data_IF_428693734241
#
_entry.id   IF_428693734241
#
_cell.length_a   1.000
_cell.length_b   1.000
_cell.length_c   1.000
_cell.angle_alpha   90.00
_cell.angle_beta   90.00
_cell.angle_gamma   90.00
#
_symmetry.space_group_name_H-M   'P 1'
#
loop_
_entity.id
_entity.type
_entity.pdbx_description
1 polymer ?
#
# COMPACT_ATOMS: atom_id res chain seq x y z
N UNK A 1 -11.40 -56.72 -23.77
CA UNK A 1 -12.58 -55.93 -23.10
C UNK A 1 -11.78 -55.25 -21.98
N UNK A 2 -10.93 -54.31 -22.32
CA UNK A 2 -10.40 -53.52 -20.95
C UNK A 2 -11.25 -52.15 -21.08
N UNK A 3 -11.57 -51.71 -20.24
CA UNK A 3 -12.78 -50.44 -20.04
C UNK A 3 -11.38 -49.40 -19.48
N UNK A 4 -10.86 -48.69 -20.19
CA UNK A 4 -10.31 -47.41 -19.73
C UNK A 4 -11.02 -46.75 -18.80
N UNK A 5 -11.33 -46.67 -17.59
CA UNK A 5 -11.71 -45.39 -16.97
C UNK A 5 -10.52 -44.30 -16.95
N UNK A 6 -11.09 -43.35 -17.89
CA UNK A 6 -10.45 -42.36 -17.63
C UNK A 6 -10.88 -41.25 -16.36
N UNK A 7 -9.77 -41.15 -15.52
CA UNK A 7 -10.54 -40.48 -14.31
C UNK A 7 -10.09 -38.83 -14.54
N UNK A 8 -11.08 -38.39 -14.86
CA UNK A 8 -10.69 -37.18 -15.16
C UNK A 8 -10.77 -36.05 -13.86
N UNK A 9 -9.54 -35.66 -13.21
CA UNK A 9 -9.46 -34.81 -12.13
C UNK A 9 -9.98 -33.14 -12.84
N UNK A 10 -11.13 -33.18 -11.82
CA UNK A 10 -11.79 -31.98 -12.29
C UNK A 10 -10.59 -30.99 -11.69
N UNK A 11 -9.81 -29.91 -12.18
CA UNK A 11 -8.99 -29.15 -11.66
C UNK A 11 -9.69 -27.94 -10.97
N UNK A 12 -9.65 -28.30 -9.53
CA UNK A 12 -10.62 -27.07 -9.13
C UNK A 12 -10.42 -26.19 -9.45
N UNK A 13 -11.57 -24.94 -9.49
CA UNK A 13 -10.62 -23.88 -9.77
C UNK A 13 -10.41 -23.35 -8.00
N UNK A 14 -9.11 -22.30 -8.37
CA UNK A 14 -8.88 -21.79 -7.05
C UNK A 14 -9.67 -20.93 -6.68
N UNK A 15 -10.81 -20.86 -5.35
CA UNK A 15 -11.32 -19.78 -4.80
C UNK A 15 -9.97 -18.57 -4.28
N UNK A 16 -10.06 -17.94 -5.18
CA UNK A 16 -9.02 -17.07 -4.99
C UNK A 16 -9.87 -15.74 -3.75
N UNK A 17 -9.10 -16.36 -2.69
CA UNK A 17 -9.41 -15.27 -1.18
C UNK A 17 -8.58 -14.12 -1.52
N UNK A 18 -8.97 -13.13 -0.94
CA UNK A 18 -7.98 -11.67 -1.07
C UNK A 18 -8.26 -11.51 0.08
N UNK A 19 -7.16 -10.89 0.86
CA UNK A 19 -6.75 -10.43 2.28
C UNK A 19 -6.32 -8.67 1.97
N UNK A 20 -7.35 -7.72 2.58
CA UNK A 20 -7.01 -6.43 3.08
C UNK A 20 -6.76 -6.39 4.56
N UNK A 21 -5.55 -6.02 4.88
CA UNK A 21 -5.47 -5.36 5.99
C UNK A 21 -5.56 -3.95 6.38
N UNK A 22 -5.29 -3.56 7.72
CA UNK A 22 -5.59 -2.24 7.76
C UNK A 22 -7.05 -1.67 7.76
N UNK A 23 -8.56 -2.74 7.19
CA UNK A 23 -9.42 -2.38 7.21
C UNK A 23 -10.25 -1.42 7.46
N UNK A 24 -9.68 -0.97 8.50
CA UNK A 24 -10.68 -0.01 9.17
C UNK A 24 -10.10 1.20 9.52
N UNK A 25 -8.63 1.53 8.64
CA UNK A 25 -8.23 2.62 8.12
C UNK A 25 -8.71 3.08 7.43
N UNK A 26 -8.64 4.63 6.68
CA UNK A 26 -8.82 5.34 6.00
C UNK A 26 -9.24 4.76 4.55
N UNK A 27 -7.95 4.11 3.95
CA UNK A 27 -7.43 3.89 2.68
C UNK A 27 -8.29 1.93 2.58
N UNK A 28 -7.76 1.19 3.94
CA UNK A 28 -9.03 -0.03 3.83
C UNK A 28 -10.40 0.38 3.84
N UNK A 29 -11.00 1.19 4.28
CA UNK A 29 -12.28 1.82 3.73
C UNK A 29 -12.64 1.84 2.79
N UNK A 30 -11.56 2.66 2.08
CA UNK A 30 -11.63 3.51 0.64
C UNK A 30 -12.00 1.71 -0.59
N UNK A 31 -10.93 1.25 -0.51
CA UNK A 31 -11.11 -0.11 -1.21
C UNK A 31 -12.02 -1.08 -0.66
N UNK A 32 -12.53 -1.45 0.54
CA UNK A 32 -13.41 -2.24 1.11
C UNK A 32 -14.90 -1.88 0.35
N UNK A 33 -15.24 -0.39 0.47
CA UNK A 33 -16.19 -0.08 -0.53
C UNK A 33 -16.12 0.33 -2.26
N UNK A 34 -14.83 0.27 -2.53
CA UNK A 34 -14.94 -0.25 -4.20
C UNK A 34 -14.86 -1.46 -4.57
N UNK A 35 -14.30 -2.44 -3.48
CA UNK A 35 -14.73 -3.96 -3.53
C UNK A 35 -15.78 -3.81 -4.74
N UNK A 36 -17.13 -3.63 -3.50
CA UNK A 36 -18.32 -4.27 -4.27
C UNK A 36 -18.75 -4.01 -5.59
N UNK A 37 -18.06 -2.62 -6.02
CA UNK A 37 -18.43 -2.41 -7.44
C UNK A 37 -17.25 -2.24 -8.43
N UNK A 38 -16.29 -2.50 -8.49
CA UNK A 38 -15.24 -2.63 -9.12
C UNK A 38 -14.09 -3.42 -8.97
N UNK A 39 -13.51 -4.50 -7.86
CA UNK A 39 -13.00 -5.21 -8.32
C UNK A 39 -13.84 -6.73 -8.34
N UNK A 40 -14.81 -6.90 -7.83
CA UNK A 40 -15.95 -8.45 -7.79
C UNK A 40 -16.24 -8.14 -9.33
N UNK A 41 -15.88 -7.37 -10.24
CA UNK A 41 -16.88 -6.93 -11.46
C UNK A 41 -16.29 -8.61 -12.25
N UNK A 42 -15.09 -9.10 -12.04
CA UNK A 42 -14.22 -9.95 -12.98
C UNK A 42 -13.90 -11.35 -12.24
N UNK A 43 -14.44 -11.60 -11.31
CA UNK A 43 -15.03 -12.55 -10.38
C UNK A 43 -13.83 -13.20 -10.03
N UNK A 44 -12.52 -12.67 -10.62
CA UNK A 44 -11.18 -13.38 -9.59
C UNK A 44 -11.56 -13.63 -8.41
N UNK A 45 -11.72 -12.85 -7.39
CA UNK A 45 -12.06 -12.99 -6.20
C UNK A 45 -13.05 -13.46 -5.84
N UNK A 46 -13.56 -14.93 -5.24
CA UNK A 46 -14.75 -15.04 -4.37
C UNK A 46 -14.76 -15.18 -3.27
N UNK A 47 -13.86 -14.29 -2.38
CA UNK A 47 -13.53 -14.38 -0.92
C UNK A 47 -12.80 -12.89 -0.40
N UNK A 48 -13.71 -11.94 0.50
CA UNK A 48 -12.66 -11.00 0.75
C UNK A 48 -12.42 -11.03 2.69
N UNK A 49 -11.03 -11.55 2.43
CA UNK A 49 -11.20 -11.24 4.30
C UNK A 49 -10.32 -10.05 4.67
N UNK A 50 -11.26 -9.22 5.45
CA UNK A 50 -10.32 -8.21 5.69
C UNK A 50 -10.17 -7.79 7.49
N UNK A 51 -8.61 -7.21 7.54
CA UNK A 51 -8.43 -7.49 9.19
C UNK A 51 -7.86 -6.08 9.63
N UNK A 52 -8.30 -5.85 11.17
CA UNK A 52 -7.83 -4.63 11.63
C UNK A 52 -7.44 -5.33 12.82
N UNK A 53 -6.62 -4.73 13.62
CA UNK A 53 -6.70 -4.43 15.50
C UNK A 53 -8.03 -4.22 16.05
N UNK A 54 -8.44 -3.71 15.02
CA UNK A 54 -10.25 -3.32 15.12
C UNK A 54 -11.29 -3.74 15.07
N UNK A 55 -12.27 -4.24 15.53
CA UNK A 55 -13.85 -4.80 15.25
C UNK A 55 -14.05 -3.82 13.75
N UNK A 56 -14.65 -4.14 13.21
CA UNK A 56 -15.28 -3.31 11.92
C UNK A 56 -17.12 -3.60 12.03
N UNK A 57 -17.67 -2.50 11.69
CA UNK A 57 -18.96 -2.38 12.62
C UNK A 57 -19.59 -2.24 10.98
N UNK A 58 -19.68 -2.08 9.86
CA UNK A 58 -19.87 -2.03 8.72
C UNK A 58 -19.46 -2.86 7.57
N UNK A 59 -19.43 -4.26 8.03
CA UNK A 59 -19.33 -5.11 7.37
C UNK A 59 -20.20 -5.85 6.12
N UNK A 60 -19.63 -5.83 5.51
CA UNK A 60 -20.50 -6.28 3.41
C UNK A 60 -20.82 -7.78 4.19
N UNK A 61 -22.13 -8.13 3.35
CA UNK A 61 -22.09 -9.83 2.96
C UNK A 61 -21.13 -10.49 2.55
N UNK A 62 -20.01 -10.14 1.50
CA UNK A 62 -19.23 -11.04 1.17
C UNK A 62 -18.02 -10.72 1.54
N UNK A 63 -18.06 -10.33 2.73
CA UNK A 63 -16.26 -9.66 3.97
C UNK A 63 -16.32 -10.72 4.96
N UNK A 64 -15.25 -11.02 5.43
CA UNK A 64 -14.65 -11.78 6.33
C UNK A 64 -13.65 -11.55 7.17
N UNK A 65 -14.18 -10.92 8.56
CA UNK A 65 -13.54 -10.08 9.13
C UNK A 65 -12.61 -11.62 10.25
N UNK A 66 -11.37 -11.19 10.09
CA UNK A 66 -10.27 -11.78 11.31
C UNK A 66 -9.79 -10.59 11.72
N UNK A 67 -9.82 -10.36 13.43
CA UNK A 67 -8.98 -8.94 14.19
C UNK A 67 -8.02 -9.65 14.18
N UNK A 68 -6.73 -8.88 13.89
CA UNK A 68 -5.34 -9.45 13.78
C UNK A 68 -4.66 -8.56 14.16
N UNK A 69 -3.52 -8.57 15.53
CA UNK A 69 -2.62 -7.34 15.42
C UNK A 69 -1.16 -7.72 14.61
N UNK A 70 -0.80 -6.75 14.14
CA UNK A 70 0.12 -7.61 12.90
C UNK A 70 1.68 -7.79 13.77
N UNK A 71 1.79 -7.68 15.11
CA UNK A 71 3.25 -7.59 15.58
C UNK A 71 2.62 -9.01 16.24
N UNK A 72 1.39 -9.79 16.34
CA UNK A 72 1.05 -11.16 16.48
C UNK A 72 1.67 -12.13 15.44
N UNK A 73 2.53 -12.85 16.10
CA UNK A 73 3.06 -13.89 14.47
C UNK A 73 2.27 -15.04 14.50
N UNK A 74 1.68 -15.41 15.76
CA UNK A 74 0.95 -16.86 15.47
C UNK A 74 -0.39 -16.66 14.81
N UNK A 75 -1.03 -14.82 15.07
CA UNK A 75 -2.73 -14.38 14.71
C UNK A 75 -2.28 -14.42 13.06
N UNK A 76 -0.80 -13.82 12.60
CA UNK A 76 -0.92 -13.66 11.33
C UNK A 76 -0.40 -14.89 10.19
N UNK A 77 -0.14 -15.69 11.18
CA UNK A 77 0.12 -17.16 10.37
C UNK A 77 -1.37 -17.93 9.66
N UNK A 78 -2.55 -17.42 10.84
CA UNK A 78 -3.48 -18.14 11.08
C UNK A 78 -4.57 -17.28 9.96
N UNK A 79 -4.48 -15.42 9.82
CA UNK A 79 -4.71 -14.55 9.21
C UNK A 79 -4.90 -15.20 7.72
N UNK A 80 -3.40 -15.31 7.08
CA UNK A 80 -3.20 -15.68 5.96
C UNK A 80 -3.39 -16.92 5.40
N UNK A 81 -3.69 -18.17 5.93
CA UNK A 81 -4.60 -19.48 5.93
C UNK A 81 -5.64 -19.50 4.36
N UNK A 82 -5.07 -20.00 2.91
CA UNK A 82 -5.77 -19.84 2.32
C UNK A 82 -6.28 -18.73 1.09
N UNK A 83 -5.15 -18.03 1.93
CA UNK A 83 -5.45 -16.36 0.93
C UNK A 83 -4.37 -16.25 -0.24
N UNK A 84 -4.62 -15.79 -1.42
CA UNK A 84 -3.97 -15.64 -2.53
C UNK A 84 -3.34 -14.79 -2.46
N UNK A 85 -3.47 -13.55 -2.25
CA UNK A 85 -2.82 -12.07 -2.70
C UNK A 85 -3.25 -11.23 -1.60
N UNK A 86 -2.75 -10.34 -1.17
CA UNK A 86 -2.87 -9.56 -0.10
C UNK A 86 -2.65 -7.48 -0.22
N UNK A 87 -3.17 -7.46 0.13
CA UNK A 87 -3.39 -5.69 0.09
C UNK A 87 -3.12 -5.01 1.43
N UNK A 88 -2.31 -5.09 1.96
CA UNK A 88 -1.29 -4.64 3.06
C UNK A 88 -1.46 -3.15 2.96
N UNK A 89 -2.84 -2.66 3.57
CA UNK A 89 -2.48 -1.27 4.17
C UNK A 89 -2.51 -1.01 5.68
N UNK A 90 -2.28 -2.25 6.17
CA UNK A 90 -1.58 -2.41 8.09
C UNK A 90 -0.94 -1.32 7.84
N UNK A 91 -1.08 -0.66 9.50
CA UNK A 91 0.56 -0.41 10.28
C UNK A 91 0.30 1.08 10.50
N UNK A 92 1.43 1.30 11.05
CA UNK A 92 1.05 2.66 11.82
C UNK A 92 1.47 3.72 10.30
N UNK A 93 1.18 4.72 10.36
CA UNK A 93 0.65 5.41 9.03
C UNK A 93 1.47 6.98 9.46
N UNK A 94 1.78 7.53 10.40
CA UNK A 94 1.83 8.66 10.68
C UNK A 94 3.19 8.32 11.27
N UNK A 95 4.21 9.28 11.34
CA UNK A 95 5.67 9.65 12.23
C UNK A 95 5.36 9.77 13.33
N UNK A 96 5.65 8.66 14.65
CA UNK A 96 5.75 8.73 15.70
C UNK A 96 6.77 7.90 16.53
N UNK A 97 7.22 7.44 17.64
CA UNK A 97 7.79 6.54 18.41
C UNK A 97 8.09 5.63 17.89
N UNK A 98 9.39 4.99 17.86
CA UNK A 98 10.08 4.53 17.16
C UNK A 98 9.48 3.12 17.67
N UNK A 99 9.38 2.97 18.91
CA UNK A 99 8.52 1.22 19.10
C UNK A 99 7.21 1.05 18.90
N UNK A 100 6.66 1.87 18.11
CA UNK A 100 5.20 1.98 17.90
C UNK A 100 5.42 1.62 16.46
N UNK A 101 5.97 2.26 15.97
CA UNK A 101 6.59 1.76 14.63
C UNK A 101 7.25 0.46 13.88
N UNK A 102 8.12 0.56 14.71
CA UNK A 102 8.87 -0.74 15.13
C UNK A 102 8.09 -2.35 15.09
N UNK A 103 6.69 -2.13 16.20
CA UNK A 103 5.93 -3.30 16.38
C UNK A 103 5.10 -2.92 14.94
N UNK A 104 4.26 -2.26 14.51
CA UNK A 104 3.35 -1.70 13.09
C UNK A 104 3.51 -2.71 12.53
N UNK A 105 4.45 -1.78 11.68
CA UNK A 105 5.66 -1.40 10.50
C UNK A 105 6.51 -2.75 10.65
N UNK A 106 8.18 -2.75 11.35
CA UNK A 106 8.60 -3.41 11.05
C UNK A 106 8.20 -5.19 11.61
N UNK A 107 8.28 -5.25 12.41
CA UNK A 107 7.62 -6.17 13.07
C UNK A 107 6.65 -7.20 12.58
N UNK A 108 5.16 -6.18 11.84
CA UNK A 108 4.45 -6.64 11.44
C UNK A 108 4.46 -7.32 9.77
N UNK A 109 4.94 -6.08 9.63
CA UNK A 109 5.41 -6.68 7.88
C UNK A 109 6.88 -8.17 8.14
N UNK A 110 7.51 -8.51 8.30
CA UNK A 110 8.24 -9.34 8.94
C UNK A 110 6.81 -10.43 8.66
N UNK A 111 6.19 -10.30 9.93
CA UNK A 111 5.11 -11.59 10.16
C UNK A 111 4.22 -12.14 8.94
N UNK A 112 3.99 -10.73 8.27
CA UNK A 112 2.95 -10.75 7.21
C UNK A 112 3.44 -11.57 6.04
N UNK A 113 5.27 -11.19 5.57
CA UNK A 113 5.73 -12.00 4.38
C UNK A 113 6.30 -13.63 5.01
N UNK A 114 6.19 -13.81 6.37
CA UNK A 114 6.90 -15.18 6.81
C UNK A 114 5.48 -15.78 6.74
N UNK A 115 3.97 -15.31 7.27
CA UNK A 115 2.76 -15.89 7.00
C UNK A 115 2.33 -16.37 5.61
N UNK A 116 2.52 -15.25 5.01
CA UNK A 116 2.42 -14.99 3.38
C UNK A 116 3.42 -16.66 2.23
N UNK A 117 4.55 -16.31 2.69
CA UNK A 117 5.12 -17.55 2.32
C UNK A 117 4.60 -18.86 2.84
N UNK A 118 4.58 -19.50 4.49
CA UNK A 118 4.07 -20.36 4.91
C UNK A 118 2.26 -20.72 4.05
N UNK A 119 1.29 -19.77 3.87
CA UNK A 119 0.25 -19.97 3.16
C UNK A 119 0.14 -20.22 1.79
N UNK A 120 1.70 -20.35 0.85
CA UNK A 120 2.00 -19.87 -0.34
C UNK A 120 1.14 -18.92 -1.14
N UNK A 121 0.72 -18.00 -0.65
CA UNK A 121 0.43 -16.50 -0.67
C UNK A 121 1.52 -16.04 -2.61
N UNK A 122 1.06 -15.64 -3.40
CA UNK A 122 1.42 -15.27 -4.93
C UNK A 122 1.43 -13.87 -4.82
N UNK A 123 1.34 -13.02 -4.29
CA UNK A 123 1.22 -11.26 -4.49
C UNK A 123 0.77 -10.57 -3.40
N UNK A 124 1.30 -9.63 -3.19
CA UNK A 124 1.27 -8.53 -1.98
C UNK A 124 1.61 -7.24 -2.81
N UNK A 125 0.44 -6.32 -2.65
CA UNK A 125 0.03 -5.13 -2.85
C UNK A 125 0.46 -4.42 -1.38
N UNK A 126 1.98 -3.95 -1.46
CA UNK A 126 2.25 -3.34 -0.40
C UNK A 126 2.39 -1.22 -0.48
N UNK A 127 1.47 -0.96 0.95
CA UNK A 127 1.46 0.08 0.85
C UNK A 127 3.18 1.11 1.68
N UNK A 128 3.72 1.27 0.38
CA UNK A 128 4.73 2.29 0.88
C UNK A 128 4.42 3.16 0.80
N UNK A 129 5.34 4.35 0.88
CA UNK A 129 5.12 6.02 0.80
C UNK A 129 6.17 7.06 0.38
N UNK A 130 5.90 7.60 -0.07
CA UNK A 130 6.69 8.79 -1.00
C UNK A 130 7.56 9.15 0.75
N UNK A 131 7.26 9.09 1.59
CA UNK A 131 8.64 9.13 2.78
C UNK A 131 9.85 8.70 3.16
N UNK A 132 9.58 6.92 2.10
CA UNK A 132 11.04 6.71 1.47
C UNK A 132 11.79 7.83 1.19
N UNK A 133 11.51 8.76 0.13
CA UNK A 133 12.62 9.82 -0.68
C UNK A 133 11.81 11.14 -0.08
N UNK A 134 11.26 11.42 1.34
CA UNK A 134 10.90 12.30 1.68
C UNK A 134 11.97 14.05 1.78
N UNK A 135 13.15 13.48 2.29
CA UNK A 135 14.79 13.98 2.30
C UNK A 135 15.07 14.80 1.08
N UNK A 136 14.21 14.55 -0.51
CA UNK A 136 14.41 15.15 -1.62
C UNK A 136 13.60 16.49 -1.41
N UNK A 137 14.48 17.36 -2.21
CA UNK A 137 14.12 19.02 -2.49
C UNK A 137 12.54 18.59 -3.17
N UNK A 138 11.66 19.63 -2.69
CA UNK A 138 10.78 20.28 -3.31
C UNK A 138 10.98 20.47 -4.62
N UNK A 139 10.35 20.55 -5.80
CA UNK A 139 10.47 20.59 -7.24
C UNK A 139 11.20 19.38 -7.75
N UNK A 140 12.26 18.73 -6.89
CA UNK A 140 13.46 17.69 -7.70
C UNK A 140 12.23 16.47 -8.15
N UNK A 141 12.63 16.33 -9.78
CA UNK A 141 12.15 14.93 -10.46
C UNK A 141 13.06 13.57 -9.38
N UNK A 142 11.74 12.99 -8.94
CA UNK A 142 12.40 11.77 -8.36
C UNK A 142 11.99 10.53 -8.68
N UNK A 143 12.53 9.18 -9.05
CA UNK A 143 12.49 7.93 -9.65
C UNK A 143 12.49 6.79 -8.72
N UNK A 144 11.37 6.05 -8.56
CA UNK A 144 11.92 4.44 -7.85
C UNK A 144 13.31 4.19 -7.45
N UNK A 145 13.91 4.26 -8.53
CA UNK A 145 15.09 3.72 -8.69
C UNK A 145 16.44 4.52 -7.97
N UNK A 146 16.07 5.69 -7.87
CA UNK A 146 16.67 6.68 -6.99
C UNK A 146 17.29 6.52 -5.67
N UNK A 147 18.14 6.40 -5.19
CA UNK A 147 18.43 6.30 -3.60
C UNK A 147 17.40 6.95 -2.54
N UNK A 148 17.35 5.88 -1.52
CA UNK A 148 16.11 6.51 -0.29
C UNK A 148 16.60 7.27 0.55
N UNK A 149 16.09 8.51 0.93
CA UNK A 149 16.51 9.13 1.20
C UNK A 149 14.95 9.93 2.53
N UNK A 150 15.06 8.58 3.45
CA UNK A 150 13.92 8.73 4.15
C UNK A 150 13.85 10.02 5.09
N UNK A 151 12.72 10.38 5.41
CA UNK A 151 12.29 11.73 6.04
C UNK A 151 12.35 11.63 7.87
N UNK A 152 11.91 9.82 8.03
CA UNK A 152 11.81 10.08 9.54
C UNK A 152 11.65 8.38 9.63
N UNK A 153 11.00 7.97 11.01
CA UNK A 153 11.35 6.39 11.19
C UNK A 153 10.54 5.57 10.51
N UNK A 154 9.16 6.53 10.56
CA UNK A 154 7.71 5.92 9.60
C UNK A 154 9.07 5.64 8.23
N UNK A 155 9.38 6.54 7.51
CA UNK A 155 9.91 6.28 6.00
C UNK A 155 10.91 5.48 5.95
N UNK A 156 11.68 5.27 7.09
CA UNK A 156 12.80 4.25 7.18
C UNK A 156 12.02 3.00 7.25
N UNK A 157 10.84 2.53 8.03
CA UNK A 157 10.06 1.23 8.37
C UNK A 157 9.32 1.23 6.50
N UNK A 158 8.72 2.03 6.21
CA UNK A 158 8.43 1.46 4.29
C UNK A 158 9.62 1.50 3.58
N UNK A 159 11.00 1.90 3.70
CA UNK A 159 11.70 1.18 3.02
C UNK A 159 12.29 -0.31 3.56
N UNK A 160 12.33 -0.38 4.92
CA UNK A 160 12.52 -2.15 5.32
C UNK A 160 11.21 -2.60 4.85
N UNK A 161 10.29 -2.04 3.87
CA UNK A 161 8.94 -3.06 3.94
C UNK A 161 9.62 -3.36 2.29
N UNK A 162 10.24 -2.32 1.73
CA UNK A 162 10.49 -2.61 0.26
C UNK A 162 11.63 -3.41 -0.16
N UNK A 163 12.83 -3.48 1.39
CA UNK A 163 13.76 -4.60 1.15
C UNK A 163 13.71 -6.32 1.35
N UNK A 164 12.54 -5.80 2.52
CA UNK A 164 11.81 -7.50 2.74
C UNK A 164 10.91 -8.03 1.42
N UNK A 165 10.18 -6.93 0.65
CA UNK A 165 9.60 -7.56 -0.66
C UNK A 165 10.71 -8.13 -1.85
N UNK A 166 11.71 -7.29 -1.96
CA UNK A 166 12.71 -7.58 -3.06
C UNK A 166 12.91 -9.10 -2.25
N UNK A 167 13.64 -9.22 -0.66
CA UNK A 167 14.02 -10.70 -0.61
C UNK A 167 13.19 -11.83 -0.87
N UNK A 168 11.91 -11.68 -0.02
CA UNK A 168 10.70 -12.60 -0.42
C UNK A 168 10.42 -12.49 -2.15
N UNK A 169 10.43 -12.05 -2.73
CA UNK A 169 10.38 -12.16 -4.64
C UNK A 169 11.71 -13.07 -4.82
N UNK A 170 12.90 -12.68 -4.56
CA UNK A 170 14.17 -13.63 -5.05
C UNK A 170 14.39 -14.72 -4.41
N UNK A 171 13.88 -14.94 -2.85
CA UNK A 171 14.21 -16.34 -2.43
C UNK A 171 12.68 -17.45 -2.67
N UNK A 172 11.68 -16.85 -2.85
CA UNK A 172 10.30 -17.50 -2.69
C UNK A 172 9.07 -16.99 -3.78
N UNK A 173 9.76 -15.92 -4.70
CA UNK A 173 9.11 -16.17 -5.72
C UNK A 173 7.15 -15.36 -5.44
N UNK A 174 7.41 -14.45 -4.58
CA UNK A 174 6.53 -13.66 -3.95
C UNK A 174 6.52 -12.34 -4.16
N UNK A 175 5.22 -12.07 -5.60
CA UNK A 175 5.43 -11.09 -5.95
C UNK A 175 4.95 -10.08 -5.59
N UNK A 176 5.50 -8.74 -5.26
CA UNK A 176 5.59 -7.74 -4.88
C UNK A 176 5.70 -5.97 -5.55
N UNK A 177 3.71 -5.63 -5.56
CA UNK A 177 3.99 -4.15 -6.28
C UNK A 177 3.89 -3.22 -4.83
N UNK A 178 5.37 -2.54 -4.54
CA UNK A 178 5.03 -1.50 -3.82
C UNK A 178 5.21 0.05 -4.35
N UNK A 179 3.63 0.50 -3.47
CA UNK A 179 3.28 1.48 -3.75
C UNK A 179 3.62 2.79 -2.84
N UNK A 180 4.96 3.76 -3.92
CA UNK A 180 5.46 4.62 -2.70
C UNK A 180 3.85 6.07 -3.02
N UNK A 181 2.92 5.52 -2.27
CA UNK A 181 1.91 6.87 -2.08
C UNK A 181 2.09 8.31 -1.46
N UNK A 182 1.36 9.02 -2.97
CA UNK A 182 1.52 10.19 -2.42
C UNK A 182 0.34 10.46 -1.35
N UNK A 183 0.02 11.90 -0.88
CA UNK A 183 -0.82 12.62 0.16
C UNK A 183 -2.51 11.91 -0.49
N UNK A 184 -2.77 10.41 -0.04
CA UNK A 184 -3.95 9.94 -0.42
C UNK A 184 -5.15 10.35 0.42
N UNK A 185 -5.81 11.38 0.15
CA UNK A 185 -7.02 12.26 1.40
C UNK A 185 -7.66 12.68 0.05
N UNK A 186 -9.24 12.86 0.74
CA UNK A 186 -9.93 13.57 -0.65
C UNK A 186 -10.57 14.86 -1.26
N UNK A 187 -9.67 15.55 -0.74
CA UNK A 187 -8.87 17.24 -1.29
C UNK A 187 -7.45 17.45 -0.86
N UNK A 188 -6.94 17.89 -1.75
CA UNK A 188 -5.55 18.76 -1.60
C UNK A 188 -5.58 19.83 -0.96
N UNK A 189 -5.31 19.63 0.53
CA UNK A 189 -5.06 20.94 1.68
C UNK A 189 -4.31 22.12 1.78
N UNK A 190 -3.29 22.01 0.35
CA UNK A 190 -1.81 22.90 0.46
C UNK A 190 -1.42 22.77 -0.74
N UNK A 191 -0.17 23.88 -1.13
CA UNK A 191 0.42 23.63 -2.29
C UNK A 191 1.05 22.50 -2.43
N UNK A 192 1.56 21.77 -1.54
CA UNK A 192 2.34 20.40 -1.74
C UNK A 192 1.58 19.80 -2.65
N UNK A 193 0.35 19.52 -2.41
CA UNK A 193 -0.95 18.79 -2.27
C UNK A 193 -0.90 19.00 -4.01
N UNK A 194 -0.63 20.03 -5.09
CA UNK A 194 -0.50 20.32 -6.07
C UNK A 194 0.22 19.36 -6.99
N UNK A 195 1.58 18.88 -5.98
CA UNK A 195 2.37 18.12 -6.50
C UNK A 195 1.96 16.50 -6.27
N UNK A 196 1.58 16.23 -5.04
CA UNK A 196 1.55 14.87 -4.22
C UNK A 196 0.35 14.41 -3.89
N UNK A 197 -0.92 14.98 -4.13
CA UNK A 197 -2.01 14.28 -4.26
C UNK A 197 -2.35 13.36 -5.17
N UNK A 198 -3.28 12.08 -4.57
CA UNK A 198 -3.53 11.01 -5.10
C UNK A 198 -5.32 10.99 -4.75
N UNK A 199 -6.11 10.94 -5.84
CA UNK A 199 -7.31 10.98 -5.55
C UNK A 199 -7.98 9.42 -4.94
N UNK A 200 -8.65 9.41 -4.05
CA UNK A 200 -9.08 7.66 -4.05
C UNK A 200 -9.81 6.91 -4.66
N UNK A 201 -10.21 7.37 -6.14
CA UNK A 201 -10.53 6.77 -7.35
C UNK A 201 -9.17 6.61 -8.11
N UNK A 202 -8.04 7.20 -8.01
CA UNK A 202 -6.62 6.75 -8.59
C UNK A 202 -6.10 5.84 -7.60
N UNK A 203 -6.20 6.26 -6.23
CA UNK A 203 -6.04 5.05 -5.88
C UNK A 203 -6.59 3.72 -5.98
N UNK A 204 -7.75 3.29 -5.83
CA UNK A 204 -8.61 2.39 -6.42
C UNK A 204 -7.60 1.84 -7.61
N UNK A 205 -8.08 2.83 -8.93
CA UNK A 205 -7.33 2.36 -10.19
C UNK A 205 -5.71 1.78 -10.09
N UNK A 206 -4.98 2.28 -9.22
CA UNK A 206 -3.53 1.87 -8.56
C UNK A 206 -3.11 0.63 -8.07
N UNK A 207 -4.55 0.26 -7.13
CA UNK A 207 -4.42 -0.68 -5.84
C UNK A 207 -4.70 -2.27 -7.09
N UNK A 208 -5.99 -1.90 -7.86
CA UNK A 208 -6.35 -2.68 -8.79
C UNK A 208 -5.43 -3.08 -9.86
N UNK A 209 -4.87 -1.81 -10.44
CA UNK A 209 -3.60 -2.37 -11.53
C UNK A 209 -2.87 -3.13 -10.80
N UNK A 210 -2.25 -3.04 -10.08
CA UNK A 210 -1.13 -3.51 -9.12
C UNK A 210 -1.27 -4.96 -8.63
N UNK A 211 -2.85 -5.10 -8.38
CA UNK A 211 -2.89 -6.85 -7.79
C UNK A 211 -3.09 -7.52 -9.07
N UNK A 212 -4.13 -7.03 -10.19
CA UNK A 212 -3.92 -7.91 -11.46
C UNK A 212 -2.72 -8.17 -12.53
N UNK A 213 -2.12 -7.43 -12.63
CA UNK A 213 -0.71 -7.49 -13.36
C UNK A 213 -0.10 -8.44 -13.22
N UNK A 214 0.53 -9.11 -14.22
CA UNK A 214 1.21 -10.47 -14.71
C UNK A 214 3.01 -10.00 -14.41
N UNK A 215 3.41 -10.94 -13.98
CA UNK A 215 4.64 -10.66 -14.27
C UNK A 215 5.43 -9.60 -13.80
N UNK A 216 4.83 -9.04 -12.42
CA UNK A 216 5.52 -8.08 -11.59
C UNK A 216 6.18 -8.01 -11.13
N UNK A 217 6.93 -9.04 -10.82
CA UNK A 217 8.11 -9.71 -9.64
C UNK A 217 8.03 -8.53 -8.72
N UNK A 218 9.32 -8.30 -8.45
CA UNK A 218 9.21 -6.83 -7.05
C UNK A 218 9.50 -5.49 -7.71
N UNK A 219 8.36 -4.87 -7.98
CA UNK A 219 7.67 -3.78 -8.51
C UNK A 219 7.70 -2.57 -7.82
N UNK A 220 8.43 -1.09 -7.63
CA UNK A 220 8.26 -0.03 -6.94
C UNK A 220 7.42 0.97 -7.57
N UNK A 221 6.66 1.52 -7.58
CA UNK A 221 6.09 2.83 -8.58
C UNK A 221 5.25 3.67 -7.43
N UNK A 222 5.39 5.25 -8.00
CA UNK A 222 4.59 5.93 -7.10
C UNK A 222 3.24 6.08 -7.70
N UNK A 223 2.53 6.35 -6.30
CA UNK A 223 1.31 6.42 -6.69
C UNK A 223 0.82 7.98 -6.02
N UNK A 224 0.34 8.96 -7.36
CA UNK A 224 0.12 10.26 -7.41
C UNK A 224 -1.11 10.23 -8.69
N UNK A 225 -2.00 11.43 -8.72
CA UNK A 225 -3.03 11.50 -9.47
C UNK A 225 -2.40 12.14 -10.24
N UNK A 226 -2.94 13.04 -11.81
CA UNK A 226 -2.34 13.30 -12.79
C UNK A 226 -2.22 14.56 -12.94
N UNK A 227 -1.25 15.25 -11.32
CA UNK A 227 -1.14 16.39 -10.88
C UNK A 227 -0.16 17.14 -12.13
N UNK A 228 0.02 18.33 -12.99
CA UNK A 228 0.92 18.57 -13.80
C UNK A 228 2.22 18.72 -13.05
N UNK A 229 2.19 19.32 -11.80
CA UNK A 229 3.53 19.58 -11.02
C UNK A 229 3.97 18.51 -10.33
N UNK A 230 3.32 17.47 -10.88
CA UNK A 230 3.86 15.93 -9.73
C UNK A 230 5.28 15.86 -9.86
N UNK A 231 5.87 15.45 -8.70
CA UNK A 231 7.68 15.21 -8.67
C UNK A 231 8.27 13.79 -8.85
N UNK A 232 6.97 13.30 -9.37
CA UNK A 232 7.46 11.54 -8.84
C UNK A 232 6.96 11.38 -10.39
N UNK A 233 8.52 10.12 -10.54
CA UNK A 233 8.25 9.32 -12.74
C UNK A 233 6.96 8.55 -12.39
N UNK A 234 6.58 8.13 -13.20
CA UNK A 234 5.23 7.60 -13.86
C UNK A 234 5.97 6.14 -14.13
N UNK A 235 7.48 5.90 -13.77
CA UNK A 235 8.05 4.39 -13.91
C UNK A 235 7.50 3.30 -13.48
N UNK A 236 7.14 2.48 -14.22
CA UNK A 236 6.44 1.14 -13.96
C UNK A 236 4.61 1.16 -14.15
N UNK A 237 3.91 1.80 -14.28
CA UNK A 237 2.67 2.18 -14.27
C UNK A 237 2.53 1.84 -15.72
N UNK A 238 3.39 1.67 -16.67
CA UNK A 238 2.81 0.46 -17.97
C UNK A 238 2.97 -0.63 -17.72
N UNK A 239 3.85 -1.48 -16.96
CA UNK A 239 4.40 -2.98 -16.35
C UNK A 239 2.88 -3.32 -15.88
N UNK A 240 1.75 -1.92 -14.93
CA UNK A 240 0.84 -2.76 -14.22
C UNK A 240 -0.17 -2.38 -14.72
N UNK A 241 -0.44 -1.16 -15.92
CA UNK A 241 -1.16 -1.04 -16.73
C UNK A 241 -1.96 0.19 -16.01
N UNK A 242 -1.49 0.89 -15.52
CA UNK A 242 -1.99 2.36 -14.08
C UNK A 242 -2.23 3.28 -15.07
N UNK A 243 -3.23 4.24 -15.46
CA UNK A 243 -3.11 5.47 -15.58
C UNK A 243 -4.04 6.48 -14.54
N UNK A 244 -3.70 7.57 -14.00
CA UNK A 244 -4.27 8.73 -13.24
C UNK A 244 -5.12 9.45 -14.04
N UNK A 245 -6.07 9.91 -13.55
CA UNK A 245 -7.24 10.20 -14.30
C UNK A 245 -7.96 12.00 -13.48
N UNK A 246 -7.62 11.91 -12.49
CA UNK A 246 -7.55 13.09 -11.04
C UNK A 246 -6.67 13.73 -11.42
N UNK A 247 -7.13 15.20 -10.78
CA UNK A 247 -5.85 16.30 -10.28
C UNK A 247 -5.69 17.21 -9.54
N UNK A 248 -5.52 18.00 -8.92
CA UNK A 248 -5.23 18.71 -7.72
C UNK A 248 -5.59 19.78 -8.16
N UNK A 249 -5.48 20.06 -9.81
CA UNK A 249 -5.41 20.93 -10.38
C UNK A 249 -6.54 21.97 -9.98
N UNK A 250 -8.17 21.39 -9.91
CA UNK A 250 -9.39 21.87 -9.28
C UNK A 250 -9.35 22.91 -8.29
N UNK A 251 -7.76 22.42 -7.62
CA UNK A 251 -8.18 23.40 -6.35
C UNK A 251 -6.78 24.41 -6.22
N UNK A 252 -6.36 24.31 -7.25
CA UNK A 252 -5.34 25.49 -7.39
C UNK A 252 -5.47 26.98 -6.51
N UNK A 253 -6.16 27.80 -7.07
CA UNK A 253 -6.41 29.31 -6.67
C UNK A 253 -6.89 29.30 -5.16
N UNK A 254 -7.25 27.83 -4.47
CA UNK A 254 -7.71 27.62 -3.08
C UNK A 254 -6.53 27.57 -2.42
N UNK A 255 -5.73 26.61 -2.81
CA UNK A 255 -4.35 26.02 -1.84
C UNK A 255 -2.83 26.45 -2.56
N UNK A 256 -2.86 27.39 -3.44
CA UNK A 256 -1.68 27.52 -3.99
C UNK A 256 -0.39 28.11 -3.00
N UNK A 257 -1.30 29.03 -2.18
CA UNK A 257 -1.00 30.50 -1.04
C UNK A 257 -0.58 29.52 0.15
N UNK A 258 -1.33 28.79 0.22
CA UNK A 258 -0.87 27.72 1.36
C UNK A 258 0.02 27.12 1.38
N UNK A 259 1.00 27.36 2.45
CA UNK A 259 2.80 26.72 2.15
C UNK A 259 2.90 26.76 3.59
N UNK A 260 4.24 25.74 3.94
CA UNK A 260 4.89 25.88 5.17
C UNK A 260 5.55 26.93 5.52
N UNK A 261 6.51 27.55 6.63
CA UNK A 261 6.47 28.14 7.16
C UNK A 261 8.15 28.50 6.00
N UNK A 262 8.23 29.62 5.63
CA UNK A 262 9.42 29.75 4.59
C UNK A 262 11.28 29.41 5.58
N UNK A 263 12.14 28.93 4.76
CA UNK A 263 13.15 27.98 5.23
C UNK A 263 13.07 27.20 6.29
N UNK A 264 11.58 26.55 6.54
CA UNK A 264 11.85 24.99 7.40
C UNK A 264 12.24 24.21 6.36
N UNK A 265 12.19 22.56 7.43
CA UNK A 265 12.42 21.93 6.25
C UNK A 265 11.22 21.14 5.42
N UNK A 266 10.22 21.70 6.15
CA UNK A 266 8.89 21.06 5.38
C UNK A 266 8.46 22.11 4.53
N UNK A 267 8.92 23.40 4.43
CA UNK A 267 8.70 24.01 2.84
C UNK A 267 9.81 23.63 1.77
N UNK A 268 10.91 22.96 2.09
CA UNK A 268 12.16 22.38 1.33
C UNK A 268 11.93 20.97 0.51
N UNK A 269 11.64 20.01 1.75
CA UNK A 269 12.05 18.69 1.43
C UNK A 269 10.46 18.45 1.04
N UNK A 270 10.40 17.51 0.06
CA UNK A 270 8.93 16.09 -0.54
C UNK A 270 8.37 15.92 0.75
N UNK A 271 8.80 15.01 1.95
CA UNK A 271 8.48 14.62 2.98
C UNK A 271 7.52 15.77 3.55
N UNK A 272 7.36 17.56 3.28
CA UNK A 272 6.28 18.52 4.06
C UNK A 272 6.41 17.93 5.43
N UNK A 273 5.32 18.05 6.12
CA UNK A 273 4.76 18.05 7.63
C UNK A 273 5.59 17.15 8.56
N UNK A 274 5.98 16.24 7.79
CA UNK A 274 6.22 14.75 8.67
C UNK A 274 7.85 15.28 8.93
N UNK A 275 8.57 16.01 8.39
CA UNK A 275 9.94 16.80 8.55
C UNK A 275 9.84 18.06 10.07
N UNK A 276 8.54 18.19 10.58
CA UNK A 276 8.19 19.24 11.64
C UNK A 276 7.72 18.38 12.38
N UNK A 277 7.62 16.82 12.41
CA UNK A 277 7.37 15.97 13.52
C UNK A 277 8.66 15.04 14.48
N UNK A 278 8.36 15.29 15.59
CA UNK A 278 9.81 14.96 16.30
C UNK A 278 10.76 16.09 16.56
N UNK A 279 11.47 15.43 17.40
CA UNK A 279 11.77 14.01 18.46
C UNK A 279 11.15 13.43 19.31
N UNK A 280 10.76 12.62 19.52
CA UNK A 280 9.87 12.10 20.47
C UNK A 280 10.46 11.40 21.55
N UNK A 281 9.66 11.88 22.48
CA UNK A 281 10.44 11.74 23.74
C UNK A 281 10.45 10.13 24.38
N UNK A 282 10.91 9.82 25.26
CA UNK A 282 11.20 7.90 25.25
C UNK A 282 9.49 8.20 25.86
N UNK A 283 9.22 6.88 25.52
CA UNK A 283 7.76 6.66 25.83
C UNK A 283 7.93 6.03 27.87
N UNK A 284 7.39 6.68 27.97
CA UNK A 284 7.50 6.24 29.83
C UNK A 284 6.91 5.23 30.25
#
# INVERSE_FOLDING_TARGET
MTSDSTNSMSAATPSGRLLITGAAGALGRVLRKAWAQEINGNGRWQHLRVSDRLPLHDLGAHEEQVICDLSDREAMEGLLQGVEAVVHMGGQAVETHFEIIRDANIQGVFNLYEAARLAGCKRVVMASSNHVTGCYEQGQFVSPDMPAKPDGYYGVSKLFAEGMASMYFERYGIETVNLRLGSVIPKAEDRRGLSTWLSYPDFVRLTLAALTAKDVGCLTVYGVSANPNKWWSEAGWDKIGYQALDSAEIWRDEIQDKVFPAGSLMAQKQGGSFLGLGPFPKSV
#
